data_IF_082535769626
#
_entry.id   IF_082535769626
#
_cell.length_a   1.000
_cell.length_b   1.000
_cell.length_c   1.000
_cell.angle_alpha   90.00
_cell.angle_beta   90.00
_cell.angle_gamma   90.00
#
_symmetry.space_group_name_H-M   'P 1'
#
loop_
_entity.id
_entity.type
_entity.pdbx_description
1 polymer ?
#
# COMPACT_ATOMS: atom_id res chain seq x y z
N UNK A 1 14.48 -17.83 -14.06
CA UNK A 1 13.24 -18.46 -13.94
C UNK A 1 12.19 -17.25 -13.77
N UNK A 2 11.18 -16.82 -14.41
CA UNK A 2 10.61 -15.88 -14.04
C UNK A 2 10.41 -15.28 -13.15
N UNK A 3 10.15 -14.97 -12.39
CA UNK A 3 9.18 -14.58 -11.33
C UNK A 3 8.07 -14.00 -11.13
N UNK A 4 6.80 -14.85 -11.02
CA UNK A 4 5.34 -14.60 -11.63
C UNK A 4 4.85 -13.49 -10.28
N UNK A 5 4.17 -12.53 -10.57
CA UNK A 5 3.34 -11.71 -10.15
C UNK A 5 2.02 -12.68 -9.21
N UNK A 6 2.48 -12.22 -8.30
CA UNK A 6 1.40 -13.61 -7.43
C UNK A 6 0.68 -12.26 -5.92
N UNK A 7 1.17 -11.54 -5.75
CA UNK A 7 0.79 -10.70 -4.37
C UNK A 7 1.40 -9.19 -4.69
N UNK A 8 0.42 -8.66 -3.48
CA UNK A 8 1.08 -7.28 -3.23
C UNK A 8 1.80 -7.46 -1.93
N UNK A 9 2.45 -6.08 -1.65
CA UNK A 9 3.32 -5.97 -0.15
C UNK A 9 3.53 -4.86 -0.06
N UNK A 10 2.59 -4.12 1.13
CA UNK A 10 2.62 -2.88 1.62
C UNK A 10 4.16 -2.51 2.01
N UNK A 11 4.63 -1.11 0.98
CA UNK A 11 5.61 -1.13 1.14
C UNK A 11 5.99 0.66 1.28
N UNK A 12 5.05 1.53 1.65
CA UNK A 12 4.69 2.46 1.79
C UNK A 12 3.77 3.21 2.76
N UNK A 13 4.04 3.44 3.83
CA UNK A 13 3.16 4.44 4.75
C UNK A 13 3.65 5.67 5.06
N UNK A 14 2.67 6.63 5.37
CA UNK A 14 2.63 7.88 5.97
C UNK A 14 1.32 7.99 6.92
N UNK A 15 1.72 8.44 7.85
CA UNK A 15 0.55 8.83 9.10
C UNK A 15 1.11 10.38 8.85
N UNK A 16 0.20 11.67 8.43
CA UNK A 16 0.58 12.62 8.96
C UNK A 16 -0.62 13.31 9.72
N UNK A 17 -1.05 14.40 10.48
CA UNK A 17 -2.20 15.11 11.07
C UNK A 17 -3.82 14.73 10.37
N UNK A 18 -3.51 15.26 8.80
CA UNK A 18 -4.68 14.96 8.10
C UNK A 18 -4.98 14.12 6.85
N UNK A 19 -4.27 13.12 6.64
CA UNK A 19 -3.72 12.05 5.53
C UNK A 19 -3.24 10.61 6.70
N UNK A 20 -3.30 9.61 6.37
CA UNK A 20 -2.98 8.15 6.11
C UNK A 20 -2.72 7.93 4.65
N UNK A 21 -1.69 7.63 4.69
CA UNK A 21 -1.32 7.04 2.86
C UNK A 21 -0.80 5.89 3.29
N UNK A 22 -1.43 4.64 2.84
CA UNK A 22 -0.92 3.12 2.24
C UNK A 22 -0.60 2.84 1.03
N UNK A 23 0.54 2.54 0.74
CA UNK A 23 1.16 1.68 -0.58
C UNK A 23 1.28 0.53 -1.03
N UNK A 24 1.45 0.08 -1.74
CA UNK A 24 1.52 -1.54 -2.02
C UNK A 24 2.23 -1.61 -2.99
N UNK A 25 3.41 -2.09 -3.11
CA UNK A 25 4.81 -2.91 -4.46
C UNK A 25 3.91 -4.54 -5.20
N UNK A 26 4.23 -4.65 -6.19
CA UNK A 26 4.20 -6.57 -6.26
C UNK A 26 5.85 -7.08 -5.85
N UNK A 27 5.62 -8.26 -5.90
CA UNK A 27 6.26 -8.97 -5.40
C UNK A 27 7.80 -8.98 -6.19
N UNK A 28 7.56 -8.83 -7.15
CA UNK A 28 9.06 -8.88 -8.23
C UNK A 28 9.35 -7.71 -7.96
N UNK A 29 8.90 -6.73 -7.72
CA UNK A 29 9.86 -5.13 -7.44
C UNK A 29 10.08 -5.09 -6.03
N UNK A 30 9.57 -5.76 -5.33
CA UNK A 30 9.92 -5.58 -3.86
C UNK A 30 11.12 -6.54 -4.04
N UNK A 31 11.58 -7.53 -4.48
CA UNK A 31 12.35 -8.67 -4.46
C UNK A 31 13.74 -8.12 -4.83
N UNK A 32 13.35 -7.59 -6.46
CA UNK A 32 14.31 -6.52 -6.76
C UNK A 32 14.77 -5.61 -6.61
N UNK A 33 14.23 -4.56 -5.37
CA UNK A 33 14.88 -3.49 -4.36
C UNK A 33 15.59 -4.71 -3.60
N UNK A 34 15.18 -5.71 -2.71
CA UNK A 34 15.85 -6.26 -2.15
C UNK A 34 17.33 -6.80 -2.63
N UNK A 35 17.17 -7.53 -3.92
CA UNK A 35 18.68 -8.14 -4.47
C UNK A 35 19.18 -7.57 -4.42
N UNK A 36 18.77 -5.70 -4.49
CA UNK A 36 20.10 -4.67 -4.73
C UNK A 36 20.49 -4.39 -3.01
N UNK A 37 20.40 -4.79 -2.38
CA UNK A 37 20.44 -4.10 -0.75
C UNK A 37 19.58 -3.44 -0.13
N UNK A 38 18.34 -3.13 -1.05
CA UNK A 38 17.46 -2.29 -0.38
C UNK A 38 16.76 -2.94 0.84
N UNK A 39 15.71 -2.14 1.21
CA UNK A 39 14.56 -2.12 2.19
C UNK A 39 13.24 -3.03 2.15
N UNK A 40 13.01 -2.83 0.77
CA UNK A 40 11.48 -2.84 0.25
C UNK A 40 10.90 -1.45 0.63
N UNK A 41 11.31 -0.72 0.70
CA UNK A 41 10.21 1.04 1.02
C UNK A 41 10.45 1.80 -0.78
N UNK A 42 12.00 1.29 -1.26
CA UNK A 42 12.06 2.29 -2.30
C UNK A 42 11.21 1.23 -3.47
N UNK A 43 10.93 0.44 -3.24
CA UNK A 43 10.11 -0.49 -4.59
C UNK A 43 9.01 0.80 -4.81
N UNK A 44 9.10 0.71 -6.06
CA UNK A 44 7.80 1.24 -7.02
C UNK A 44 6.58 0.76 -6.77
N UNK A 45 5.83 1.53 -5.80
CA UNK A 45 4.55 0.96 -5.73
C UNK A 45 3.44 1.38 -7.09
N UNK A 46 2.52 0.25 -6.59
CA UNK A 46 1.85 -0.25 -8.28
C UNK A 46 0.33 0.30 -7.87
N UNK A 47 0.13 0.79 -6.86
CA UNK A 47 -1.16 1.27 -5.99
C UNK A 47 -0.64 2.25 -4.70
N UNK A 48 -1.34 3.33 -4.63
CA UNK A 48 -1.39 3.81 -3.02
C UNK A 48 -2.80 4.31 -2.89
N UNK A 49 -3.04 3.85 -1.64
CA UNK A 49 -4.25 4.52 -1.14
C UNK A 49 -3.93 5.85 0.34
N UNK A 50 -5.31 7.11 0.12
CA UNK A 50 -4.79 7.91 1.13
C UNK A 50 -6.26 8.10 1.63
N UNK A 51 -6.24 8.08 2.77
CA UNK A 51 -6.97 8.65 3.42
C UNK A 51 -7.22 10.08 4.55
N UNK A 52 -7.95 10.97 3.82
CA UNK A 52 -7.33 12.31 4.18
C UNK A 52 -8.80 13.00 4.65
N UNK A 53 -8.42 13.44 5.62
CA UNK A 53 -9.77 14.93 6.15
C UNK A 53 -10.11 15.65 5.84
N UNK A 54 -11.29 16.17 5.31
CA UNK A 54 -11.61 17.34 4.68
C UNK A 54 -11.38 19.11 5.01
N UNK A 55 -10.70 18.95 6.32
CA UNK A 55 -10.78 20.10 7.12
C UNK A 55 -12.26 20.63 7.84
N UNK A 56 -13.06 19.97 7.92
CA UNK A 56 -14.15 20.26 8.39
C UNK A 56 -14.58 19.21 9.79
N UNK A 57 -13.58 18.03 9.66
CA UNK A 57 -14.06 17.62 11.32
C UNK A 57 -14.85 16.31 11.40
N UNK A 58 -15.58 16.13 9.72
CA UNK A 58 -16.31 15.00 10.07
C UNK A 58 -16.47 13.91 9.10
N UNK A 59 -15.71 14.42 7.52
CA UNK A 59 -15.50 13.80 6.43
C UNK A 59 -14.11 13.38 6.19
N UNK A 60 -13.75 12.20 6.08
CA UNK A 60 -12.57 11.43 5.21
C UNK A 60 -13.11 11.72 3.54
N UNK A 61 -12.03 11.71 2.83
CA UNK A 61 -12.05 11.34 1.38
C UNK A 61 -10.98 10.39 1.90
N UNK A 62 -11.52 9.22 0.45
CA UNK A 62 -10.47 7.84 0.44
C UNK A 62 -10.53 8.32 -1.10
N UNK A 63 -9.20 8.05 -1.75
CA UNK A 63 -8.33 8.31 -3.10
C UNK A 63 -7.94 6.79 -3.48
N UNK A 64 -7.76 6.35 -4.70
CA UNK A 64 -6.93 5.05 -4.89
C UNK A 64 -6.08 5.44 -6.61
N UNK A 65 -4.62 5.84 -6.15
CA UNK A 65 -3.88 6.31 -7.46
C UNK A 65 -2.82 4.79 -7.63
N UNK A 66 -3.00 4.78 -9.38
CA UNK A 66 -2.75 3.72 -9.49
C UNK A 66 -1.23 3.87 -10.92
N UNK A 67 -0.24 3.44 -10.56
CA UNK A 67 1.06 3.48 -11.01
C UNK A 67 1.23 2.55 -12.19
N UNK A 68 0.43 1.79 -12.65
CA UNK A 68 0.44 0.58 -13.80
C UNK A 68 -0.26 1.24 -14.75
N UNK A 69 0.18 1.02 -15.96
CA UNK A 69 -0.85 1.11 -17.21
C UNK A 69 -1.22 0.39 -17.58
N UNK A 70 -2.45 0.34 -18.68
CA UNK A 70 -3.51 -0.34 -19.24
C UNK A 70 -2.67 -1.34 -19.60
N UNK A 71 -2.94 -2.94 -19.18
CA UNK A 71 -2.63 -4.04 -19.72
C UNK A 71 -1.51 -4.62 -18.81
N UNK A 72 -0.64 -3.68 -18.05
CA UNK A 72 -0.11 -3.87 -16.92
C UNK A 72 -0.74 -5.25 -16.08
N UNK A 73 0.27 -6.28 -16.02
CA UNK A 73 -0.43 -7.79 -15.17
C UNK A 73 -0.37 -6.99 -13.64
N UNK A 74 0.44 -6.56 -13.18
CA UNK A 74 -0.12 -5.61 -11.93
C UNK A 74 -1.07 -5.10 -11.71
N UNK A 75 -1.88 -4.54 -12.70
CA UNK A 75 -2.76 -3.53 -13.02
C UNK A 75 -4.71 -4.13 -11.93
N UNK A 76 -4.24 -5.31 -12.55
CA UNK A 76 -5.35 -6.11 -12.37
C UNK A 76 -5.42 -6.73 -10.66
N UNK A 77 -3.98 -6.96 -9.86
CA UNK A 77 -3.98 -6.86 -8.95
C UNK A 77 -3.90 -6.33 -8.28
N UNK A 78 -3.58 -4.76 -8.46
CA UNK A 78 -3.45 -3.49 -7.56
C UNK A 78 -5.17 -3.13 -7.25
N UNK A 79 -5.70 -3.35 -8.12
CA UNK A 79 -7.59 -3.27 -7.97
C UNK A 79 -8.44 -3.89 -7.39
N UNK A 80 -7.58 -5.48 -7.43
CA UNK A 80 -8.59 -6.03 -6.41
C UNK A 80 -8.21 -6.39 -5.33
N UNK A 81 -7.42 -5.50 -4.65
CA UNK A 81 -6.89 -5.02 -3.72
C UNK A 81 -7.02 -3.91 -3.01
N UNK A 82 -7.45 -2.61 -3.27
CA UNK A 82 -7.61 -1.70 -2.93
C UNK A 82 -8.55 -1.43 -1.92
N UNK A 83 -9.94 -1.88 -1.35
CA UNK A 83 -10.31 -2.65 -0.61
C UNK A 83 -9.90 -2.44 0.65
N UNK A 84 -8.57 -3.78 0.58
CA UNK A 84 -7.75 -4.11 1.85
C UNK A 84 -6.81 -3.15 2.27
N UNK A 85 -6.41 -2.36 1.04
CA UNK A 85 -5.44 -0.96 1.36
C UNK A 85 -5.80 0.18 2.32
N UNK A 86 -7.62 0.30 1.85
CA UNK A 86 -8.33 1.07 2.91
C UNK A 86 -8.45 0.62 4.06
N UNK A 87 -8.85 -0.58 4.38
CA UNK A 87 -8.90 -1.10 5.61
C UNK A 87 -7.88 -1.20 6.38
N UNK A 88 -6.53 -1.00 5.69
CA UNK A 88 -5.43 -0.81 6.36
C UNK A 88 -5.46 0.89 7.05
N UNK A 89 -5.67 1.74 5.85
CA UNK A 89 -5.64 3.01 6.53
C UNK A 89 -6.66 3.58 7.47
N UNK A 90 -8.01 2.67 7.62
CA UNK A 90 -8.54 2.77 8.70
C UNK A 90 -8.35 1.73 10.19
N UNK A 91 -7.36 1.02 9.86
CA UNK A 91 -6.88 0.34 10.81
C UNK A 91 -6.21 1.42 11.53
N UNK A 92 -5.43 2.29 10.89
CA UNK A 92 -3.59 3.08 11.41
C UNK A 92 -5.01 4.41 12.12
N UNK A 93 -5.69 4.89 11.60
CA UNK A 93 -6.43 6.24 11.66
C UNK A 93 -7.66 5.29 13.32
N UNK A 94 -8.20 4.36 12.97
CA UNK A 94 -8.99 4.34 14.14
C UNK A 94 -8.25 3.69 15.71
N UNK A 95 -7.15 3.11 15.32
CA UNK A 95 -6.35 2.64 16.82
C UNK A 95 -5.40 4.20 16.80
N UNK A 96 -4.97 5.20 15.77
CA UNK A 96 -4.49 6.62 15.95
C UNK A 96 -3.09 6.10 16.36
N UNK A 97 -2.79 5.01 15.44
CA UNK A 97 -0.99 4.91 15.15
C UNK A 97 -0.13 5.98 14.86
N UNK A 98 0.81 6.15 15.36
CA UNK A 98 1.84 6.81 14.69
C UNK A 98 2.27 6.22 13.61
N UNK A 99 3.47 7.03 12.56
CA UNK A 99 4.23 6.29 11.73
C UNK A 99 4.92 4.96 12.10
N UNK A 100 5.89 4.99 13.29
CA UNK A 100 6.39 3.99 13.36
C UNK A 100 5.92 2.56 13.88
N UNK A 101 4.32 2.93 15.05
CA UNK A 101 3.35 1.83 14.88
C UNK A 101 3.28 1.37 13.57
N UNK A 102 2.43 1.80 12.95
CA UNK A 102 2.11 1.73 11.55
C UNK A 102 3.19 1.08 10.81
N UNK A 103 4.12 1.41 10.72
CA UNK A 103 5.34 0.86 9.98
C UNK A 103 5.89 -0.94 10.29
N UNK A 104 5.72 -0.76 12.08
CA UNK A 104 6.21 -1.69 12.64
C UNK A 104 5.00 -3.07 12.38
N UNK A 105 3.69 -2.60 12.57
CA UNK A 105 2.34 -3.31 12.36
C UNK A 105 2.31 -3.92 10.71
N UNK A 106 2.08 -2.87 9.66
CA UNK A 106 2.07 -3.13 8.02
C UNK A 106 2.47 -2.85 7.45
N UNK A 107 4.36 -2.95 7.20
CA UNK A 107 5.52 -2.82 6.48
C UNK A 107 5.64 -3.58 6.24
N UNK A 108 6.00 -4.20 4.77
CA UNK A 108 6.31 -5.75 4.10
C UNK A 108 5.08 -6.50 4.45
N UNK A 109 3.89 -6.33 5.01
CA UNK A 109 2.96 -7.14 4.96
C UNK A 109 2.29 -7.44 3.33
N UNK A 110 2.20 -8.51 3.48
CA UNK A 110 1.68 -9.48 2.18
C UNK A 110 0.26 -9.43 2.18
N UNK A 111 -0.25 -9.28 0.63
CA UNK A 111 -1.77 -8.73 0.85
C UNK A 111 -2.36 -9.61 -0.43
N UNK A 112 -2.76 -10.99 -0.89
CA UNK A 112 -2.78 -11.97 -1.45
C UNK A 112 -4.57 -12.12 -1.54
N UNK A 113 -5.27 -12.37 -2.62
CA UNK A 113 -6.29 -12.79 -3.04
C UNK A 113 -6.71 -14.15 -1.95
N UNK A 114 -7.66 -14.14 -1.30
CA UNK A 114 -8.77 -15.16 -0.06
C UNK A 114 -8.50 -16.25 -1.46
N UNK A 115 -8.35 -16.97 -1.33
CA UNK A 115 -8.31 -18.20 -2.58
C UNK A 115 -10.22 -19.27 -2.32
#
# INVERSE_FOLDING_TARGET
MEEKLTHLIINWIEVDHHMILVGATDNIHWNLEKEFGGSGADAKSSVWVTLEENGKGRSFSEEAHFFCFPGDPARSLAMSHVFDLFETAWSIKNQNMNLDEAREKFFGKIIEAVA
#
